data_IF_902129119198
#
_entry.id   IF_902129119198
#
_cell.length_a   1.000
_cell.length_b   1.000
_cell.length_c   1.000
_cell.angle_alpha   90.00
_cell.angle_beta   90.00
_cell.angle_gamma   90.00
#
_symmetry.space_group_name_H-M   'P 1'
#
loop_
_entity.id
_entity.type
_entity.pdbx_description
1 polymer ?
#
# COMPACT_ATOMS: atom_id res chain seq x y z
N UNK A 1 5.78 -2.70 -23.06
CA UNK A 1 5.74 -1.40 -22.09
C UNK A 1 6.12 -0.07 -22.62
N UNK A 2 5.84 0.48 -22.42
CA UNK A 2 5.74 2.53 -22.59
C UNK A 2 5.76 3.14 -21.63
N UNK A 3 7.57 3.89 -21.26
CA UNK A 3 7.61 5.22 -20.08
C UNK A 3 7.31 6.37 -21.53
N UNK A 4 6.52 7.30 -20.80
CA UNK A 4 6.68 8.48 -21.41
C UNK A 4 6.10 9.76 -20.35
N UNK A 5 7.45 10.72 -20.12
CA UNK A 5 7.27 11.78 -19.05
C UNK A 5 8.74 12.69 -19.28
N UNK A 6 8.22 13.58 -18.90
CA UNK A 6 9.00 14.87 -18.55
C UNK A 6 10.06 15.31 -17.45
N UNK A 7 10.68 15.35 -17.35
CA UNK A 7 11.56 15.87 -15.66
C UNK A 7 12.32 17.20 -15.82
N UNK A 8 12.10 18.02 -15.32
CA UNK A 8 12.58 19.27 -14.85
C UNK A 8 12.48 20.04 -13.84
N UNK A 9 13.67 20.48 -13.25
CA UNK A 9 13.71 21.12 -12.06
C UNK A 9 13.57 20.19 -10.46
N UNK A 10 13.88 18.90 -10.53
CA UNK A 10 13.63 18.07 -10.02
C UNK A 10 12.04 17.48 -9.87
N UNK A 11 11.48 18.06 -10.48
CA UNK A 11 10.04 17.21 -10.80
C UNK A 11 9.82 16.94 -12.30
N UNK A 12 9.34 15.52 -11.96
CA UNK A 12 8.65 14.44 -12.90
C UNK A 12 7.30 14.45 -12.95
N UNK A 13 6.84 14.39 -14.15
CA UNK A 13 5.49 13.78 -14.81
C UNK A 13 5.51 13.32 -15.92
N UNK A 14 4.79 12.22 -15.61
CA UNK A 14 4.85 10.85 -16.53
C UNK A 14 3.81 9.91 -16.82
N UNK A 15 4.44 9.29 -17.65
CA UNK A 15 3.03 7.98 -17.53
C UNK A 15 3.75 6.78 -17.55
N UNK A 16 3.40 5.50 -17.44
CA UNK A 16 3.65 4.78 -17.28
C UNK A 16 2.55 2.98 -18.09
N UNK A 17 2.44 2.91 -19.41
CA UNK A 17 1.39 2.00 -19.61
C UNK A 17 2.59 -0.04 -19.92
N UNK A 18 1.97 -0.84 -19.05
CA UNK A 18 1.96 -2.15 -19.94
C UNK A 18 0.97 -2.94 -20.35
N UNK A 19 0.63 -3.09 -21.63
CA UNK A 19 0.07 -4.48 -22.26
C UNK A 19 0.45 -5.33 -22.46
N UNK A 20 0.53 -6.39 -21.95
CA UNK A 20 0.53 -7.78 -21.91
C UNK A 20 -0.19 -8.63 -22.01
N UNK A 21 -0.44 -10.08 -22.47
CA UNK A 21 -0.92 -11.02 -22.23
C UNK A 21 -1.40 -11.67 -20.81
N UNK A 22 -0.59 -11.08 -20.07
CA UNK A 22 -0.61 -11.05 -18.41
C UNK A 22 -1.24 -10.39 -17.83
N UNK A 23 -1.73 -9.14 -18.40
CA UNK A 23 -2.48 -8.14 -17.48
C UNK A 23 -2.18 -6.41 -18.50
N UNK A 24 -2.65 -5.43 -18.00
CA UNK A 24 -2.91 -4.51 -18.12
C UNK A 24 -2.47 -3.24 -16.86
N UNK A 25 -1.64 -2.90 -17.35
CA UNK A 25 -0.98 -1.61 -16.13
C UNK A 25 -1.05 -0.11 -16.76
N UNK A 26 -2.05 1.06 -16.06
CA UNK A 26 -1.81 2.20 -16.51
C UNK A 26 -1.18 2.87 -15.51
N UNK A 27 -0.11 3.91 -15.25
CA UNK A 27 0.29 4.78 -13.85
C UNK A 27 0.58 5.94 -15.01
N UNK A 28 0.05 7.30 -14.44
CA UNK A 28 0.08 8.25 -14.09
C UNK A 28 0.57 9.04 -12.75
N UNK A 29 1.52 9.62 -13.35
CA UNK A 29 2.05 10.24 -12.54
C UNK A 29 3.12 11.70 -12.05
N UNK A 30 3.19 12.12 -11.07
CA UNK A 30 4.28 13.37 -10.45
C UNK A 30 4.63 13.18 -9.75
N UNK A 31 6.03 13.58 -9.58
CA UNK A 31 6.28 13.50 -8.00
C UNK A 31 7.33 14.74 -8.18
N UNK A 32 7.82 15.59 -7.29
CA UNK A 32 8.77 16.76 -7.34
C UNK A 32 9.33 16.76 -6.08
N UNK A 33 11.08 16.88 -6.02
CA UNK A 33 12.30 16.24 -4.85
C UNK A 33 12.67 17.88 -5.44
N UNK A 34 12.47 18.54 -5.89
CA UNK A 34 13.29 20.11 -5.70
C UNK A 34 12.74 20.75 -4.53
N UNK A 35 11.81 20.43 -3.53
CA UNK A 35 11.53 21.23 -2.15
C UNK A 35 12.14 20.30 -1.46
N UNK A 36 12.38 21.02 0.07
CA UNK A 36 12.38 20.61 1.35
C UNK A 36 11.40 19.18 1.51
N UNK A 37 10.17 19.17 0.98
CA UNK A 37 9.24 18.21 1.20
C UNK A 37 8.33 18.01 -0.41
N UNK A 38 8.67 16.76 -0.42
CA UNK A 38 8.42 15.96 -1.80
C UNK A 38 7.07 16.15 -1.98
N UNK A 39 6.36 16.29 -3.12
CA UNK A 39 5.15 16.02 -3.52
C UNK A 39 4.98 14.79 -4.45
N UNK A 40 4.21 13.88 -4.28
CA UNK A 40 3.83 12.32 -5.05
C UNK A 40 2.45 12.71 -5.35
N UNK A 41 1.96 12.72 -6.69
CA UNK A 41 0.98 12.29 -7.26
C UNK A 41 0.60 10.92 -8.06
N UNK A 42 -0.04 10.10 -7.67
CA UNK A 42 -0.06 8.79 -8.50
C UNK A 42 -1.29 8.09 -8.65
N UNK A 43 -2.12 7.89 -10.06
CA UNK A 43 -2.69 6.92 -10.49
C UNK A 43 -2.53 5.97 -10.80
N UNK A 44 -3.14 5.03 -10.97
CA UNK A 44 -2.97 3.54 -11.10
C UNK A 44 -4.09 3.00 -11.60
N UNK A 45 -4.10 2.40 -12.91
CA UNK A 45 -5.33 1.24 -13.04
C UNK A 45 -4.35 -0.22 -13.66
N UNK A 46 -4.78 -1.08 -12.75
CA UNK A 46 -4.47 -2.11 -12.98
C UNK A 46 -5.48 -3.16 -13.44
N UNK A 47 -5.34 -3.91 -14.61
CA UNK A 47 -6.60 -5.27 -15.21
C UNK A 47 -5.95 -6.65 -15.21
N UNK A 48 -6.26 -7.63 -14.83
CA UNK A 48 -5.76 -8.32 -15.26
C UNK A 48 -4.80 -9.42 -14.74
N UNK A 49 -3.75 -8.12 -14.09
CA UNK A 49 -2.40 -8.63 -14.00
C UNK A 49 -1.97 -9.65 -13.11
N UNK A 50 -1.54 -10.57 -13.91
CA UNK A 50 -0.91 -12.06 -13.67
C UNK A 50 0.59 -11.77 -12.55
N UNK A 51 0.77 -11.50 -11.17
CA UNK A 51 2.36 -11.65 -11.09
C UNK A 51 2.84 -12.60 -10.80
N UNK A 52 2.50 -13.72 -10.61
CA UNK A 52 3.40 -15.33 -11.12
C UNK A 52 3.82 -15.14 -12.61
N UNK A 53 3.03 -14.97 -13.94
CA UNK A 53 3.41 -14.89 -14.76
C UNK A 53 4.16 -13.84 -15.16
N UNK A 54 4.24 -12.90 -14.39
CA UNK A 54 4.88 -11.36 -15.46
C UNK A 54 6.83 -11.62 -13.94
N UNK A 55 6.90 -12.59 -13.31
CA UNK A 55 7.64 -12.86 -12.26
C UNK A 55 7.65 -11.73 -11.23
N UNK A 56 6.83 -11.56 -11.17
CA UNK A 56 6.21 -10.21 -9.66
C UNK A 56 5.99 -10.75 -8.66
N UNK A 57 5.85 -12.22 -8.15
CA UNK A 57 5.77 -12.85 -7.17
C UNK A 57 5.55 -14.62 -7.30
N UNK A 58 6.31 -15.26 -6.57
CA UNK A 58 6.37 -16.92 -6.63
C UNK A 58 5.29 -17.45 -6.19
N UNK A 59 4.23 -16.60 -5.56
CA UNK A 59 2.93 -17.38 -4.60
C UNK A 59 1.76 -16.89 -6.00
N UNK A 60 0.84 -17.57 -5.57
CA UNK A 60 -0.86 -17.54 -6.31
C UNK A 60 -0.75 -17.62 -8.03
N UNK A 61 -0.16 -18.98 -8.60
CA UNK A 61 -0.10 -19.03 -10.13
C UNK A 61 -1.47 -18.47 -10.63
N UNK A 62 -2.43 -19.19 -10.18
CA UNK A 62 -3.55 -18.76 -10.99
C UNK A 62 -4.14 -17.47 -10.59
N UNK A 63 -3.80 -16.76 -10.42
CA UNK A 63 -4.60 -15.45 -9.84
C UNK A 63 -3.92 -14.52 -10.89
N UNK A 64 -5.41 -13.72 -10.69
CA UNK A 64 -5.11 -12.01 -11.36
C UNK A 64 -5.68 -11.32 -10.83
N UNK A 65 -5.12 -9.85 -10.59
CA UNK A 65 -5.55 -8.82 -10.05
C UNK A 65 -6.01 -7.83 -10.91
N UNK A 66 -7.39 -7.08 -10.47
CA UNK A 66 -7.86 -5.61 -11.26
C UNK A 66 -8.00 -4.82 -9.73
N UNK A 67 -7.61 -3.36 -10.24
CA UNK A 67 -7.95 -2.40 -9.40
C UNK A 67 -7.43 -1.29 -10.01
N UNK A 68 -8.18 -0.45 -8.83
CA UNK A 68 -8.01 1.67 -9.69
C UNK A 68 -6.96 2.08 -8.25
N UNK A 69 -6.08 2.81 -8.41
CA UNK A 69 -4.90 2.91 -7.02
C UNK A 69 -5.09 4.80 -7.25
N UNK A 70 -5.57 5.48 -6.27
CA UNK A 70 -4.88 7.11 -6.22
C UNK A 70 -4.21 6.91 -4.95
N UNK A 71 -2.94 8.04 -5.16
CA UNK A 71 -2.20 7.79 -4.12
C UNK A 71 -1.42 9.67 -4.26
N UNK A 72 -1.59 10.39 -3.24
CA UNK A 72 -1.55 11.67 -2.95
C UNK A 72 -0.51 11.57 -1.88
N UNK A 73 0.69 12.54 -1.80
CA UNK A 73 1.76 12.63 -0.36
C UNK A 73 2.69 12.99 -0.50
N UNK A 74 3.13 14.08 0.51
CA UNK A 74 4.17 15.01 1.16
C UNK A 74 4.46 14.00 1.94
N UNK A 75 6.04 14.77 2.10
CA UNK A 75 6.89 14.41 2.87
C UNK A 75 8.15 14.76 2.57
N UNK A 76 9.25 14.54 3.66
CA UNK A 76 10.74 14.95 3.44
C UNK A 76 11.69 13.38 3.17
N UNK A 77 10.63 12.59 4.38
CA UNK A 77 11.16 11.03 4.15
C UNK A 77 10.33 10.34 4.86
N UNK A 78 10.33 8.77 4.37
CA UNK A 78 9.13 7.95 4.64
C UNK A 78 8.32 7.92 5.80
N UNK A 79 9.59 8.34 6.85
CA UNK A 79 9.00 8.55 8.43
C UNK A 79 8.23 9.48 8.51
N UNK A 80 8.25 10.74 7.97
CA UNK A 80 7.12 12.08 7.69
C UNK A 80 6.35 12.01 6.24
N UNK A 81 6.09 10.88 6.23
CA UNK A 81 5.10 10.80 4.74
C UNK A 81 3.75 11.49 5.50
N UNK A 82 2.44 12.58 4.74
CA UNK A 82 1.44 12.91 5.11
C UNK A 82 0.81 12.38 3.85
N UNK A 83 -0.67 12.01 4.10
CA UNK A 83 -1.46 11.83 2.19
C UNK A 83 -2.10 10.61 2.50
N UNK A 84 -2.61 10.20 1.28
CA UNK A 84 -3.62 8.69 1.21
C UNK A 84 -3.29 8.35 0.21
N UNK A 85 -3.87 6.95 0.50
CA UNK A 85 -4.20 6.11 -0.85
C UNK A 85 -5.61 5.68 -0.84
N UNK A 86 -5.89 5.37 -1.79
CA UNK A 86 -7.58 5.00 -1.98
C UNK A 86 -7.40 4.43 -3.26
N UNK A 87 -8.03 3.08 -2.75
CA UNK A 87 -7.95 1.91 -3.56
C UNK A 87 -9.19 1.51 -3.98
N UNK A 88 -9.92 1.52 -5.26
CA UNK A 88 -11.28 0.92 -5.81
C UNK A 88 -11.51 -0.05 -6.27
N UNK A 89 -12.75 -0.79 -6.16
CA UNK A 89 -12.70 -2.13 -7.53
C UNK A 89 -11.39 -3.01 -7.27
N UNK A 90 -10.59 -2.98 -6.39
CA UNK A 90 -9.94 -4.39 -5.74
C UNK A 90 -10.80 -5.83 -6.19
N UNK A 91 -10.39 -5.97 -7.35
CA UNK A 91 -11.02 -7.78 -7.66
C UNK A 91 -9.47 -8.71 -7.90
N UNK A 92 -9.39 -9.55 -6.65
CA UNK A 92 -8.22 -10.95 -6.75
C UNK A 92 -9.05 -12.11 -7.16
N UNK A 93 -8.58 -12.54 -8.34
CA UNK A 93 -9.75 -13.86 -9.13
C UNK A 93 -8.49 -14.77 -8.37
N UNK A 94 -8.72 -16.08 -7.94
CA UNK A 94 -8.03 -17.13 -7.33
C UNK A 94 -8.83 -18.29 -7.98
N UNK A 95 -7.59 -19.29 -9.03
CA UNK A 95 -7.89 -20.32 -9.81
C UNK A 95 -9.21 -21.56 -8.66
N UNK A 96 -10.23 -21.85 -9.38
CA UNK A 96 -11.08 -22.57 -8.81
C UNK A 96 -12.23 -21.79 -7.65
N UNK A 97 -11.67 -21.11 -7.56
CA UNK A 97 -12.37 -20.03 -6.17
C UNK A 97 -13.23 -18.88 -5.85
N UNK A 98 -13.73 -18.33 -5.35
CA UNK A 98 -14.91 -17.74 -5.50
C UNK A 98 -13.72 -16.17 -5.71
N UNK A 99 -13.94 -15.25 -6.67
CA UNK A 99 -13.49 -13.59 -6.58
C UNK A 99 -13.56 -13.18 -5.11
N UNK A 100 -12.28 -12.90 -4.98
CA UNK A 100 -12.34 -11.69 -3.56
C UNK A 100 -12.72 -10.55 -3.97
N UNK A 101 -13.59 -9.51 -4.06
CA UNK A 101 -13.88 -7.98 -4.09
C UNK A 101 -14.01 -6.89 -2.84
N UNK A 102 -13.30 -5.98 -3.12
CA UNK A 102 -13.45 -4.94 -1.78
C UNK A 102 -13.15 -3.92 -3.22
N UNK A 103 -14.15 -3.04 -2.09
CA UNK A 103 -14.46 -1.28 -2.65
C UNK A 103 -13.92 -0.71 -1.45
N UNK A 104 -13.83 0.94 -2.04
CA UNK A 104 -13.49 1.63 -0.85
C UNK A 104 -12.31 1.64 -0.19
N UNK A 105 -11.00 0.83 -0.21
CA UNK A 105 -10.39 0.86 0.74
C UNK A 105 -9.32 2.46 0.97
N UNK A 106 -9.30 3.11 2.01
CA UNK A 106 -8.10 4.14 2.21
C UNK A 106 -7.36 3.86 3.22
N UNK A 107 -6.48 4.30 2.93
CA UNK A 107 -5.10 4.90 3.86
C UNK A 107 -4.85 5.77 4.04
N UNK A 108 -4.68 6.41 5.10
CA UNK A 108 -4.24 7.46 5.93
C UNK A 108 -3.52 7.99 6.44
N UNK A 109 -1.73 8.28 6.58
CA UNK A 109 -0.78 8.47 6.94
C UNK A 109 -0.80 9.80 7.18
N UNK A 110 -0.47 10.76 8.30
CA UNK A 110 -0.07 11.87 9.16
C UNK A 110 0.41 11.71 10.66
N UNK A 111 -0.24 13.17 10.90
CA UNK A 111 0.18 13.48 12.42
C UNK A 111 -1.39 13.67 13.09
N UNK A 112 -1.80 13.62 14.08
CA UNK A 112 -2.90 14.16 15.15
C UNK A 112 -2.57 14.29 16.41
N UNK A 113 -2.37 15.36 17.04
CA UNK A 113 -2.49 15.88 18.11
C UNK A 113 -0.97 15.53 18.30
N UNK A 114 0.33 15.78 17.50
CA UNK A 114 1.39 15.55 17.94
C UNK A 114 2.09 13.70 17.84
N UNK A 115 1.49 13.00 17.57
CA UNK A 115 1.66 11.84 17.38
C UNK A 115 1.17 11.33 15.72
N UNK A 116 2.04 10.45 15.53
CA UNK A 116 2.09 9.95 13.88
C UNK A 116 0.31 8.54 13.95
N UNK A 117 -0.01 8.73 13.22
CA UNK A 117 -1.49 8.05 12.29
C UNK A 117 -1.44 7.63 11.22
N UNK A 118 -1.85 6.54 11.71
CA UNK A 118 -2.21 5.49 10.26
C UNK A 118 -3.98 4.95 10.26
N UNK A 119 -4.35 5.68 9.62
CA UNK A 119 -6.25 5.22 9.79
C UNK A 119 -6.05 4.43 8.29
N UNK A 120 -6.97 3.03 8.70
CA UNK A 120 -7.35 2.38 7.51
C UNK A 120 -8.65 2.38 7.42
N UNK A 121 -9.61 2.46 6.28
CA UNK A 121 -11.06 2.51 6.19
C UNK A 121 -11.04 1.32 5.37
N UNK A 122 -12.24 0.94 5.27
CA UNK A 122 -12.95 -0.26 4.15
C UNK A 122 -14.44 -0.33 4.50
N UNK A 123 -15.03 -1.00 4.09
CA UNK A 123 -16.82 -1.18 4.02
C UNK A 123 -16.72 -1.98 5.20
N UNK A 124 -15.96 -3.11 5.69
CA UNK A 124 -15.83 -4.24 6.29
C UNK A 124 -15.10 -3.87 8.01
N UNK A 125 -14.16 -2.68 7.88
CA UNK A 125 -13.24 -2.69 9.16
C UNK A 125 -12.67 -1.10 8.97
N UNK A 126 -12.76 -0.70 10.12
CA UNK A 126 -11.65 0.91 10.30
C UNK A 126 -10.59 0.29 11.61
N UNK A 127 -9.46 0.82 11.15
CA UNK A 127 -8.46 0.21 12.14
C UNK A 127 -7.49 1.82 11.89
N UNK A 128 -7.12 1.76 12.95
CA UNK A 128 -6.38 3.09 13.65
C UNK A 128 -4.90 3.00 14.68
N UNK A 129 -3.95 3.49 13.70
CA UNK A 129 -2.44 2.86 14.70
C UNK A 129 -1.84 4.18 15.30
N UNK A 130 -1.85 4.58 16.02
CA UNK A 130 -1.09 6.03 16.68
C UNK A 130 0.02 5.71 17.65
N UNK A 131 0.94 6.88 17.76
CA UNK A 131 1.90 6.55 18.61
C UNK A 131 3.58 7.25 17.71
N UNK A 132 4.05 6.91 18.38
CA UNK A 132 5.87 6.85 18.09
C UNK A 132 6.22 5.50 17.68
N UNK A 133 6.56 5.63 16.13
CA UNK A 133 7.29 4.22 15.38
C UNK A 133 7.73 5.25 13.88
N UNK A 134 8.74 3.93 13.04
CA UNK A 134 9.08 4.08 12.07
C UNK A 134 7.54 3.09 10.84
N UNK A 135 7.31 3.76 9.85
CA UNK A 135 6.55 3.37 8.76
C UNK A 135 7.25 2.15 8.44
N UNK A 136 8.78 2.35 8.35
CA UNK A 136 9.54 0.89 7.61
C UNK A 136 9.12 -0.22 8.58
N UNK A 137 9.26 -0.09 10.10
CA UNK A 137 9.62 -0.89 10.77
C UNK A 137 7.90 -0.97 11.54
N UNK A 138 7.19 -1.02 11.31
CA UNK A 138 6.01 -0.88 12.46
C UNK A 138 5.22 -2.37 11.73
N UNK A 139 4.91 -2.32 10.04
CA UNK A 139 4.49 -3.46 9.48
C UNK A 139 4.95 -4.89 10.35
N UNK A 140 6.00 -4.86 10.96
CA UNK A 140 6.83 -6.19 11.41
C UNK A 140 6.30 -6.35 12.90
N UNK A 141 6.42 -5.13 13.71
CA UNK A 141 5.99 -4.62 15.04
C UNK A 141 4.91 -5.42 15.29
N UNK A 142 3.33 -4.76 14.22
CA UNK A 142 2.32 -5.50 14.16
C UNK A 142 1.83 -6.97 13.71
N UNK A 143 2.64 -7.63 13.26
CA UNK A 143 2.68 -8.87 12.91
C UNK A 143 3.19 -9.89 14.25
N UNK A 144 4.36 -8.98 14.80
CA UNK A 144 5.36 -9.58 16.05
C UNK A 144 3.93 -9.66 17.05
N UNK A 145 3.24 -8.36 17.65
CA UNK A 145 2.30 -8.60 18.08
C UNK A 145 1.23 -9.33 17.87
N UNK A 146 0.64 -9.86 16.82
CA UNK A 146 -0.48 -10.69 16.71
C UNK A 146 -0.14 -12.26 16.43
N UNK A 147 1.42 -12.28 16.19
CA UNK A 147 1.77 -13.48 16.59
C UNK A 147 1.56 -13.94 18.28
N UNK A 148 2.18 -13.17 18.92
CA UNK A 148 1.92 -12.79 20.45
C UNK A 148 0.39 -13.42 21.31
N UNK A 149 -0.71 -13.28 20.17
CA UNK A 149 -1.72 -13.24 20.73
C UNK A 149 -2.59 -14.37 20.17
N UNK A 150 -2.09 -14.63 18.74
CA UNK A 150 -2.58 -15.39 17.83
C UNK A 150 -1.76 -16.23 17.05
N UNK A 151 -0.70 -17.02 17.71
CA UNK A 151 0.16 -17.74 16.86
C UNK A 151 -0.13 -18.88 15.70
N UNK A 152 -1.31 -19.23 16.27
CA UNK A 152 -1.59 -20.09 14.59
C UNK A 152 -2.06 -19.51 13.51
N UNK A 153 -2.20 -18.11 13.31
CA UNK A 153 -2.41 -17.40 12.09
C UNK A 153 -0.93 -16.92 11.70
N UNK A 154 0.04 -16.45 12.11
CA UNK A 154 0.95 -15.93 11.67
C UNK A 154 2.53 -16.98 12.38
N UNK A 155 3.11 -17.33 10.82
CA UNK A 155 4.80 -17.80 11.70
C UNK A 155 5.81 -16.68 11.49
N UNK A 156 6.53 -16.25 12.09
CA UNK A 156 7.47 -15.36 11.76
C UNK A 156 8.81 -16.10 11.82
N UNK A 157 9.83 -15.45 11.36
CA UNK A 157 11.02 -16.59 11.18
C UNK A 157 11.80 -16.03 12.19
N UNK A 158 12.82 -17.09 13.38
CA UNK A 158 13.14 -16.82 14.35
C UNK A 158 14.12 -15.86 14.90
N UNK A 159 15.29 -14.99 13.42
CA UNK A 159 15.86 -14.31 14.01
C UNK A 159 15.27 -12.42 13.41
N UNK A 160 14.01 -12.28 13.57
CA UNK A 160 13.72 -10.92 13.19
C UNK A 160 14.08 -10.05 14.57
N UNK A 161 15.00 -9.08 14.12
CA UNK A 161 14.89 -8.17 15.18
C UNK A 161 13.80 -7.22 16.06
N UNK A 162 13.87 -6.75 16.94
CA UNK A 162 12.57 -6.17 17.70
C UNK A 162 12.66 -5.06 17.09
N UNK A 163 11.86 -4.24 16.48
CA UNK A 163 11.44 -2.49 16.28
C UNK A 163 11.47 -1.38 17.54
N UNK A 164 11.91 -0.87 17.80
CA UNK A 164 11.44 0.09 19.44
C UNK A 164 10.14 0.91 18.78
N UNK A 165 9.17 0.25 18.14
CA UNK A 165 7.95 0.97 17.99
C UNK A 165 7.17 1.01 19.22
N UNK A 166 6.57 2.26 19.78
CA UNK A 166 5.20 2.54 20.79
C UNK A 166 4.51 2.87 20.06
N UNK A 167 2.76 2.01 19.87
CA UNK A 167 2.02 2.09 19.48
C UNK A 167 0.74 1.57 19.82
N UNK A 168 -0.42 2.53 19.70
CA UNK A 168 -1.68 2.02 19.89
C UNK A 168 -2.48 1.52 18.70
N UNK A 169 -3.05 0.40 18.73
CA UNK A 169 -3.74 -0.10 17.90
C UNK A 169 -5.51 -0.31 17.73
N UNK A 170 -5.65 0.34 17.27
CA UNK A 170 -7.39 -0.14 17.42
C UNK A 170 -8.30 -0.39 16.38
N UNK A 171 -8.75 -1.56 16.36
CA UNK A 171 -10.10 -2.12 15.39
C UNK A 171 -11.42 -2.21 15.39
N UNK A 172 -12.12 -1.90 14.96
CA UNK A 172 -13.01 -1.86 14.72
C UNK A 172 -13.86 -2.25 13.33
N UNK A 173 -14.88 -3.78 13.20
CA UNK A 173 -15.03 -4.54 12.46
C UNK A 173 -16.66 -3.63 12.39
N UNK A 174 -17.04 -3.75 11.07
CA UNK A 174 -18.02 -3.11 10.64
C UNK A 174 -19.27 -4.11 10.42
N UNK A 175 -20.70 -4.22 10.70
CA UNK A 175 -21.33 -5.32 10.31
C UNK A 175 -22.10 -5.07 9.01
#
# INVERSE_FOLDING_TARGET
ITLDGIYKNGGFNGQLALDDENGEVHIDGTFNVAQRISDFNLRASVRGLRPYDLNLSDKYEDSDISLNLMADFTGSSIDDVNGRIRVDSLVLNTSGKQAYFMDNLTITAGQVAGEKEIQLLSPFMTAVLRGDYSYQTVPTSILQTVQRYLPSLITLKKNQVRPSNNFRFDVQLSD
#
